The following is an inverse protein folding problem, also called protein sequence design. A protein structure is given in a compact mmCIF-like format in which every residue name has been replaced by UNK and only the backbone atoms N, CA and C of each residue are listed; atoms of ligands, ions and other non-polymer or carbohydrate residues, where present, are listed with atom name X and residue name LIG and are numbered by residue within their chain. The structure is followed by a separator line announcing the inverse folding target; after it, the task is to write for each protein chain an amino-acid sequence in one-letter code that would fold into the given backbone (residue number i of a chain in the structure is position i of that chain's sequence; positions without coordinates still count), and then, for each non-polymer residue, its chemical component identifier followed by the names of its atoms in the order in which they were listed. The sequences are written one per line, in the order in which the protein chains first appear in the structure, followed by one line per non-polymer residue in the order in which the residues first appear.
data_IF_878805925289
#
_entry.id   IF_878805925289
#
_cell.length_a   1.000
_cell.length_b   1.000
_cell.length_c   1.000
_cell.angle_alpha   90.00
_cell.angle_beta   90.00
_cell.angle_gamma   90.00
#
_symmetry.space_group_name_H-M   'P 1'
#
loop_
_entity.id
_entity.type
_entity.pdbx_description
1 polymer ?
#
# COMPACT_ATOMS: atom_id res chain seq x y z
N UNK A 1 22.69 -0.23 2.33
CA UNK A 1 22.32 -0.78 0.87
C UNK A 1 24.07 -0.28 0.16
N UNK A 2 24.69 -0.99 -0.69
CA UNK A 2 25.97 -0.88 -1.36
C UNK A 2 26.16 0.10 -2.45
N UNK A 3 27.10 1.07 -2.78
CA UNK A 3 27.37 1.95 -3.54
C UNK A 3 27.89 1.19 -4.71
N UNK A 4 27.99 -0.13 -4.94
CA UNK A 4 27.71 -1.02 -6.03
C UNK A 4 26.31 -1.17 -7.02
N UNK A 5 25.95 -0.49 -5.98
CA UNK A 5 24.00 -0.06 -6.70
C UNK A 5 24.09 0.72 -7.85
N UNK A 6 25.23 1.68 -7.83
CA UNK A 6 24.72 2.19 -9.11
C UNK A 6 26.26 1.70 -10.21
N UNK A 7 26.33 0.53 -10.04
CA UNK A 7 26.52 -0.05 -11.50
C UNK A 7 26.00 -0.76 -12.19
N UNK A 8 24.61 -0.87 -11.80
CA UNK A 8 23.37 -1.76 -12.76
C UNK A 8 22.71 -0.94 -13.66
N UNK A 9 23.05 -0.40 -14.52
CA UNK A 9 22.60 0.22 -15.55
C UNK A 9 21.46 -0.54 -16.07
N UNK A 10 21.25 -1.97 -16.54
CA UNK A 10 20.46 -2.87 -17.19
C UNK A 10 19.60 -3.32 -15.60
N UNK A 11 19.42 -2.89 -14.88
CA UNK A 11 18.76 -3.68 -13.17
C UNK A 11 17.20 -3.45 -13.63
N UNK A 12 16.58 -4.59 -13.99
CA UNK A 12 15.26 -4.68 -13.94
C UNK A 12 14.27 -4.76 -12.79
N UNK A 13 14.85 -5.21 -11.87
CA UNK A 13 14.65 -5.69 -10.23
C UNK A 13 15.33 -5.61 -9.24
N UNK A 14 14.88 -4.73 -8.25
CA UNK A 14 15.44 -4.57 -7.09
C UNK A 14 14.97 -4.89 -6.15
N UNK A 15 15.68 -6.50 -5.37
CA UNK A 15 14.55 -7.32 -4.56
C UNK A 15 15.96 -6.99 -3.13
N UNK A 16 14.99 -6.82 -2.00
CA UNK A 16 15.48 -6.94 -0.71
C UNK A 16 14.93 -8.12 0.19
N UNK A 17 15.25 -8.97 0.56
CA UNK A 17 14.89 -10.07 1.25
C UNK A 17 15.47 -10.84 2.53
N UNK A 18 14.82 -10.30 3.48
CA UNK A 18 15.31 -10.81 5.00
C UNK A 18 16.63 -10.16 5.18
N UNK A 19 16.98 -8.81 5.28
CA UNK A 19 17.85 -8.59 4.76
C UNK A 19 17.77 -7.20 6.79
N UNK A 20 18.89 -6.68 6.67
CA UNK A 20 19.24 -5.87 7.66
C UNK A 20 19.72 -4.31 6.96
N UNK A 21 18.91 -3.86 6.35
CA UNK A 21 19.63 -2.32 5.81
C UNK A 21 19.85 -1.47 6.89
N UNK A 22 21.26 -1.11 7.29
CA UNK A 22 21.66 -0.35 8.08
C UNK A 22 21.46 1.36 7.71
N UNK A 23 21.72 1.16 6.66
CA UNK A 23 21.73 2.54 5.16
C UNK A 23 21.31 2.20 3.90
N UNK A 24 20.09 3.58 3.69
CA UNK A 24 20.27 3.38 2.10
C UNK A 24 20.03 4.89 1.63
N UNK A 25 21.10 6.08 1.57
CA UNK A 25 21.39 7.03 1.73
C UNK A 25 20.88 7.51 -0.22
N UNK A 26 20.51 8.79 0.23
CA UNK A 26 20.28 9.59 -1.31
C UNK A 26 21.71 9.67 -2.13
N UNK A 27 22.94 9.74 -2.30
CA UNK A 27 24.00 9.50 -2.69
C UNK A 27 24.25 8.24 -3.46
N UNK A 28 25.77 7.77 -3.18
CA UNK A 28 26.09 6.72 -3.78
C UNK A 28 24.68 5.27 -3.68
N UNK A 29 24.12 5.38 -2.82
CA UNK A 29 22.98 4.03 -2.81
C UNK A 29 22.06 4.55 -3.04
N UNK A 30 21.73 5.18 -3.95
CA UNK A 30 20.53 5.73 -4.54
C UNK A 30 19.88 5.15 -5.86
N UNK A 31 18.46 4.93 -5.45
CA UNK A 31 18.03 4.48 -7.20
C UNK A 31 17.81 6.21 -7.92
N UNK A 32 18.56 6.34 -8.92
CA UNK A 32 18.24 7.89 -9.79
C UNK A 32 17.83 7.18 -11.17
N UNK A 33 16.94 8.00 -11.89
CA UNK A 33 17.04 8.57 -13.38
C UNK A 33 18.12 8.12 -14.26
N UNK A 34 19.52 8.64 -13.88
CA UNK A 34 20.55 8.92 -15.05
C UNK A 34 20.94 6.93 -14.73
N UNK A 35 21.27 6.66 -14.22
CA UNK A 35 21.69 5.65 -13.32
C UNK A 35 20.96 4.03 -13.50
N UNK A 36 19.70 4.25 -13.11
CA UNK A 36 18.88 3.11 -13.17
C UNK A 36 17.60 2.94 -14.49
N UNK A 37 17.85 3.27 -15.60
CA UNK A 37 16.96 3.96 -16.49
C UNK A 37 16.11 2.35 -16.68
N UNK A 38 16.45 1.33 -16.58
CA UNK A 38 15.58 0.51 -17.13
C UNK A 38 14.41 -0.42 -15.49
N UNK A 39 14.74 0.20 -14.59
CA UNK A 39 14.27 -0.11 -13.03
C UNK A 39 12.66 -0.49 -12.89
N UNK A 40 12.36 -1.39 -13.06
CA UNK A 40 10.77 -1.87 -13.14
C UNK A 40 9.92 -2.15 -11.87
N UNK A 41 11.00 -2.62 -10.87
CA UNK A 41 10.36 -3.02 -9.51
C UNK A 41 11.50 -2.87 -8.47
N UNK A 42 11.11 -2.04 -7.34
CA UNK A 42 11.83 -2.09 -6.03
C UNK A 42 10.79 -2.86 -4.88
N UNK A 43 11.54 -4.27 -4.72
CA UNK A 43 10.57 -5.36 -3.65
C UNK A 43 11.53 -5.52 -2.24
N UNK A 44 10.82 -5.38 -1.44
CA UNK A 44 11.22 -5.85 -0.43
C UNK A 44 10.79 -6.35 0.91
N UNK A 45 10.96 -7.74 0.95
CA UNK A 45 10.02 -8.86 2.15
C UNK A 45 11.16 -8.91 3.05
N UNK A 46 10.39 -9.01 4.28
CA UNK A 46 10.98 -9.82 5.49
C UNK A 46 12.31 -8.82 6.18
N UNK A 47 12.49 -7.54 5.78
CA UNK A 47 13.43 -6.61 5.91
C UNK A 47 13.41 -5.71 6.83
N UNK A 48 14.62 -5.51 8.01
CA UNK A 48 14.59 -4.70 8.65
C UNK A 48 15.17 -3.14 8.14
N UNK A 49 15.07 -1.99 8.52
CA UNK A 49 15.15 -0.44 8.73
C UNK A 49 15.57 0.36 9.54
N UNK A 50 16.33 0.22 10.84
CA UNK A 50 16.58 0.81 11.85
C UNK A 50 16.87 2.34 11.61
N UNK A 51 17.54 2.36 10.74
CA UNK A 51 17.43 4.09 10.06
C UNK A 51 16.28 4.83 9.88
N UNK A 52 15.41 4.06 9.78
CA UNK A 52 13.95 4.06 8.93
C UNK A 52 13.78 4.57 7.65
N UNK A 53 12.58 5.40 6.97
CA UNK A 53 12.91 5.11 5.71
C UNK A 53 13.85 5.24 4.35
N UNK A 54 13.89 4.27 3.45
CA UNK A 54 15.31 5.02 2.94
C UNK A 54 15.03 5.86 2.30
N UNK A 55 15.98 6.87 2.50
CA UNK A 55 16.04 7.97 1.51
C UNK A 55 16.91 8.07 0.37
N UNK A 56 17.28 7.20 -0.41
CA UNK A 56 17.83 6.33 -1.10
C UNK A 56 16.38 5.91 -2.33
N UNK A 57 15.32 6.45 -2.26
CA UNK A 57 14.32 6.60 -2.72
C UNK A 57 13.99 7.78 -2.97
N UNK A 58 14.20 9.00 -1.97
CA UNK A 58 13.49 9.90 -2.49
C UNK A 58 14.06 11.34 -3.61
N UNK A 59 14.89 10.69 -3.72
CA UNK A 59 15.24 11.64 -5.54
C UNK A 59 14.50 11.20 -6.68
N UNK A 60 14.81 12.24 -7.63
CA UNK A 60 13.45 11.28 -8.60
C UNK A 60 14.07 10.18 -9.10
N UNK A 61 12.89 9.47 -8.99
CA UNK A 61 13.00 8.00 -9.57
C UNK A 61 13.03 7.96 -11.08
N UNK A 62 13.51 6.93 -11.46
CA UNK A 62 13.46 6.41 -13.29
C UNK A 62 12.09 5.83 -13.71
N UNK A 63 11.47 6.87 -14.77
CA UNK A 63 10.43 6.19 -14.96
C UNK A 63 9.82 5.18 -15.68
N UNK A 64 10.81 4.55 -15.50
CA UNK A 64 10.67 3.14 -15.74
C UNK A 64 9.58 2.21 -14.49
N UNK A 65 9.60 3.07 -13.64
CA UNK A 65 9.80 2.16 -12.06
C UNK A 65 8.57 2.00 -11.50
N UNK A 66 7.67 0.87 -12.00
CA UNK A 66 6.37 1.08 -12.08
C UNK A 66 5.95 0.33 -10.30
N UNK A 67 7.14 -0.11 -9.77
CA UNK A 67 6.30 -0.50 -8.27
C UNK A 67 7.61 -0.49 -7.39
N UNK A 68 6.88 -0.40 -6.06
CA UNK A 68 7.73 -0.12 -5.12
C UNK A 68 6.22 -0.21 -3.75
N UNK A 69 7.04 -1.78 -3.05
CA UNK A 69 6.50 -2.51 -2.49
C UNK A 69 7.15 -2.92 -1.08
N UNK A 70 7.02 -2.84 0.11
CA UNK A 70 7.69 -3.23 1.70
C UNK A 70 6.71 -4.00 1.95
N UNK A 71 7.07 -5.35 2.43
CA UNK A 71 6.00 -6.16 3.09
C UNK A 71 6.83 -6.74 4.00
N UNK A 72 6.11 -6.73 5.03
CA UNK A 72 6.94 -7.56 6.42
C UNK A 72 8.11 -7.07 7.19
N UNK A 73 8.10 -5.63 6.85
CA UNK A 73 9.18 -4.25 7.52
C UNK A 73 9.03 -3.97 8.97
N UNK A 74 10.00 -3.47 9.21
CA UNK A 74 10.00 -2.60 10.79
C UNK A 74 9.70 -1.56 10.54
N UNK A 75 8.94 -1.02 9.32
CA UNK A 75 9.31 0.38 8.95
C UNK A 75 7.46 0.98 9.45
N UNK A 76 7.75 2.04 10.66
CA UNK A 76 6.90 2.55 11.12
C UNK A 76 5.99 3.92 11.04
N UNK A 77 6.64 4.54 9.94
CA UNK A 77 6.54 5.92 9.54
C UNK A 77 6.80 6.21 7.91
N UNK A 78 6.53 7.08 7.07
CA UNK A 78 6.12 7.28 5.67
C UNK A 78 6.76 8.67 5.70
N UNK A 79 7.33 9.10 4.68
CA UNK A 79 7.54 10.66 4.47
C UNK A 79 6.10 10.95 4.01
N UNK A 80 6.05 12.00 4.46
CA UNK A 80 4.27 13.12 3.55
C UNK A 80 4.10 13.35 2.39
N UNK A 81 5.93 13.86 1.84
CA UNK A 81 5.98 13.85 1.02
C UNK A 81 6.50 12.83 -0.53
N UNK A 82 6.20 12.02 -0.46
CA UNK A 82 5.86 11.13 -1.02
C UNK A 82 5.15 11.46 -2.71
N UNK A 83 4.27 11.72 -2.57
CA UNK A 83 3.26 12.71 -3.52
C UNK A 83 3.95 13.39 -4.57
N UNK A 84 5.22 14.28 -4.08
CA UNK A 84 5.96 15.26 -4.81
C UNK A 84 7.10 14.42 -5.02
N UNK A 85 7.78 13.77 -4.46
CA UNK A 85 9.13 12.54 -4.93
C UNK A 85 8.78 11.64 -5.99
N UNK A 86 7.61 11.02 -5.95
CA UNK A 86 6.90 9.73 -6.87
C UNK A 86 6.33 9.98 -7.88
N UNK A 87 6.78 9.59 -9.20
CA UNK A 87 5.85 9.91 -10.47
C UNK A 87 5.00 8.77 -10.15
N UNK A 88 3.74 8.52 -11.27
CA UNK A 88 2.68 7.78 -10.90
C UNK A 88 2.96 6.61 -11.27
N UNK A 89 2.64 5.76 -10.52
CA UNK A 89 2.75 4.18 -10.32
C UNK A 89 2.15 2.84 -10.69
N UNK A 90 2.33 1.93 -11.01
CA UNK A 90 1.71 0.85 -10.84
C UNK A 90 0.98 0.22 -9.32
N UNK A 91 1.71 0.00 -8.38
CA UNK A 91 1.56 -0.19 -7.53
C UNK A 91 2.48 0.03 -6.34
N UNK A 92 1.80 0.76 -5.37
CA UNK A 92 2.43 1.15 -4.05
C UNK A 92 2.00 0.07 -3.33
N UNK A 93 3.00 -0.61 -2.17
CA UNK A 93 2.47 -1.36 -1.27
C UNK A 93 3.16 -1.39 0.06
N UNK A 94 2.75 -1.28 1.21
CA UNK A 94 3.18 -1.34 2.22
C UNK A 94 2.57 -2.48 3.51
N UNK A 95 2.68 -3.72 3.19
CA UNK A 95 1.89 -4.84 3.70
C UNK A 95 2.48 -5.47 5.02
N UNK A 96 1.71 -5.85 5.86
CA UNK A 96 2.19 -6.92 6.55
C UNK A 96 3.59 -6.14 7.54
N UNK A 97 3.10 -4.68 8.15
CA UNK A 97 4.39 -4.16 8.67
C UNK A 97 3.95 -3.96 10.03
N UNK A 98 4.45 -2.83 10.59
CA UNK A 98 4.15 -2.30 11.97
C UNK A 98 3.38 -0.54 12.48
N UNK A 99 3.14 -0.69 11.20
CA UNK A 99 2.50 1.32 11.35
C UNK A 99 1.10 1.14 11.81
N UNK A 100 0.92 1.80 13.02
CA UNK A 100 -0.17 1.85 13.95
C UNK A 100 -1.01 3.43 13.62
N UNK A 101 -0.12 4.54 12.91
CA UNK A 101 -0.82 5.61 12.43
C UNK A 101 -0.64 4.82 10.40
N UNK A 102 -1.93 5.07 9.79
CA UNK A 102 -2.11 5.50 8.61
C UNK A 102 -1.84 6.77 7.94
N UNK A 103 -0.70 6.41 7.03
CA UNK A 103 -0.07 7.05 6.32
C UNK A 103 -0.32 8.17 5.51
N UNK A 104 -0.82 8.89 5.65
CA UNK A 104 -2.36 10.27 4.73
C UNK A 104 -1.52 10.43 3.32
N UNK A 105 0.11 10.26 3.02
CA UNK A 105 0.31 10.59 1.76
C UNK A 105 0.29 9.31 0.73
N UNK A 106 -0.16 8.53 1.18
CA UNK A 106 -0.67 7.37 0.32
C UNK A 106 -2.24 8.13 -0.57
N UNK A 107 -3.09 8.68 0.09
CA UNK A 107 -4.24 9.11 -0.26
C UNK A 107 -3.91 10.44 -1.58
N UNK A 108 -2.62 10.76 -1.44
CA UNK A 108 -2.39 12.07 -2.59
C UNK A 108 -1.72 11.33 -3.02
N UNK A 109 -0.64 9.60 -3.34
CA UNK A 109 -0.36 9.09 -4.44
C UNK A 109 -1.04 8.88 -5.44
N UNK A 110 -0.09 9.31 -6.98
CA UNK A 110 -0.74 9.17 -8.17
C UNK A 110 -0.37 7.12 -8.21
N UNK A 111 -0.67 6.46 -7.78
CA UNK A 111 -0.87 4.60 -7.57
C UNK A 111 -2.35 4.12 -8.25
N UNK A 112 -2.08 3.19 -9.09
CA UNK A 112 -3.05 2.39 -9.77
C UNK A 112 -3.67 1.87 -8.55
N UNK A 113 -2.69 0.83 -7.85
CA UNK A 113 -2.73 0.17 -6.65
C UNK A 113 -2.19 0.45 -5.55
N UNK A 114 -2.82 1.15 -4.42
CA UNK A 114 -1.98 1.52 -2.97
C UNK A 114 -2.86 0.30 -1.88
N UNK A 115 -1.65 -0.58 -1.21
CA UNK A 115 -2.09 -1.26 -0.12
C UNK A 115 -1.39 -1.06 1.10
N UNK A 116 -2.32 -1.35 2.12
CA UNK A 116 -1.98 -1.12 3.37
C UNK A 116 -2.24 -2.40 3.51
N UNK A 117 -2.20 -3.41 3.24
CA UNK A 117 -2.66 -4.57 3.79
C UNK A 117 -2.30 -5.33 5.41
N UNK A 118 -2.75 -5.90 6.16
CA UNK A 118 -2.25 -6.35 7.23
C UNK A 118 -1.15 -5.81 8.17
N UNK A 119 -1.41 -4.37 7.94
CA UNK A 119 -0.93 -3.50 9.09
C UNK A 119 -1.70 -3.70 10.71
N UNK A 120 -1.40 -2.26 11.32
CA UNK A 120 -2.21 -2.71 12.74
C UNK A 120 -2.51 -1.35 12.82
N UNK A 121 -3.33 -0.43 11.80
CA UNK A 121 -3.99 0.61 11.49
C UNK A 121 -5.42 0.37 11.85
N UNK A 122 -5.59 1.22 12.93
CA UNK A 122 -6.84 0.95 14.06
C UNK A 122 -7.84 2.21 13.29
N UNK A 123 -7.65 3.20 13.35
CA UNK A 123 -8.21 4.16 12.85
C UNK A 123 -7.81 5.19 11.21
N UNK A 124 -8.75 5.83 10.70
CA UNK A 124 -7.97 6.36 9.49
C UNK A 124 -9.04 7.97 9.39
N UNK A 125 -8.05 9.00 10.19
CA UNK A 125 -9.24 10.31 10.46
C UNK A 125 -8.58 10.82 9.26
N UNK A 126 -7.49 10.60 8.52
CA UNK A 126 -6.57 11.46 7.66
C UNK A 126 -7.47 11.40 6.53
N UNK A 127 -8.44 10.20 6.09
CA UNK A 127 -9.78 10.54 4.83
C UNK A 127 -10.12 11.37 5.01
N UNK A 128 -10.56 11.84 6.05
CA UNK A 128 -11.23 12.89 6.19
C UNK A 128 -10.69 14.92 5.60
N UNK A 129 -9.05 14.26 5.42
CA UNK A 129 -8.54 15.46 5.24
C UNK A 129 -7.98 15.07 3.83
N UNK A 130 -8.26 14.30 2.92
CA UNK A 130 -7.73 13.82 1.74
C UNK A 130 -7.70 15.29 0.76
N UNK A 131 -7.29 15.55 0.04
CA UNK A 131 -6.97 16.33 -0.98
C UNK A 131 -8.10 16.35 -1.86
N UNK A 132 -8.41 17.25 -2.70
CA UNK A 132 -9.79 17.60 -3.39
C UNK A 132 -9.67 16.67 -4.77
N UNK A 133 -10.08 15.80 -5.52
CA UNK A 133 -10.58 15.69 -6.73
C UNK A 133 -9.66 13.97 -7.10
N UNK A 134 -8.89 13.77 -5.55
CA UNK A 134 -8.49 12.14 -5.50
C UNK A 134 -9.97 10.99 -5.64
N UNK A 135 -9.05 10.11 -6.97
CA UNK A 135 -9.73 9.12 -7.70
C UNK A 135 -8.96 7.61 -7.66
N UNK A 136 -9.26 7.00 -6.62
CA UNK A 136 -8.45 5.98 -6.34
C UNK A 136 -8.90 4.76 -6.75
N UNK A 137 -8.45 4.25 -7.85
CA UNK A 137 -8.49 2.87 -8.27
C UNK A 137 -8.85 1.42 -7.48
N UNK A 138 -7.96 1.42 -6.94
CA UNK A 138 -7.43 -0.21 -5.91
C UNK A 138 -6.87 0.21 -4.63
N UNK A 139 -7.59 0.71 -3.36
CA UNK A 139 -7.25 0.87 -2.36
C UNK A 139 -7.31 -0.53 -1.19
N UNK A 140 -6.59 -0.68 -1.18
CA UNK A 140 -6.78 -1.55 0.17
C UNK A 140 -6.19 -1.82 1.72
N UNK A 141 -6.82 -1.63 2.57
CA UNK A 141 -6.65 -1.81 4.04
C UNK A 141 -7.26 -3.18 4.65
N UNK A 142 -6.98 -4.09 3.90
CA UNK A 142 -7.57 -5.63 4.49
C UNK A 142 -6.83 -5.92 5.56
N UNK A 143 -7.38 -7.03 6.30
CA UNK A 143 -6.55 -7.21 7.52
C UNK A 143 -6.18 -6.08 8.63
N UNK A 144 -6.48 -4.92 8.70
CA UNK A 144 -5.96 -4.01 9.85
C UNK A 144 -7.22 -4.71 11.02
N UNK A 145 -7.01 -3.90 12.08
CA UNK A 145 -8.02 -4.03 13.46
C UNK A 145 -8.39 -2.01 13.18
N UNK A 146 -8.47 -2.19 11.74
CA UNK A 146 -9.84 -0.96 11.70
C UNK A 146 -10.83 -0.93 12.06
N UNK A 147 -11.50 -0.30 13.01
CA UNK A 147 -13.03 -0.08 13.65
C UNK A 147 -13.70 1.11 13.17
N UNK A 148 -13.55 1.88 12.44
CA UNK A 148 -14.14 2.82 12.98
C UNK A 148 -13.56 3.35 11.15
N UNK A 149 -15.02 4.05 10.25
CA UNK A 149 -13.89 5.39 9.06
C UNK A 149 -14.93 6.53 9.35
N UNK A 150 -13.94 7.16 8.70
CA UNK A 150 -14.47 9.09 9.29
C UNK A 150 -15.70 8.85 8.62
N UNK A 151 -16.77 9.72 9.23
CA UNK A 151 -17.96 9.80 8.68
C UNK A 151 -18.28 10.68 7.47
N UNK A 152 -17.00 11.59 7.05
CA UNK A 152 -16.76 12.33 5.78
C UNK A 152 -15.68 11.82 4.94
N UNK A 153 -15.15 11.88 4.00
CA UNK A 153 -14.29 12.43 3.63
C UNK A 153 -13.83 13.83 2.84
N UNK A 154 -12.33 14.65 2.54
CA UNK A 154 -12.28 15.35 2.63
C UNK A 154 -12.90 16.56 1.55
N UNK A 155 -13.81 15.41 0.39
CA UNK A 155 -14.32 16.34 -0.77
C UNK A 155 -15.21 15.25 -0.95
N UNK A 156 -16.75 15.39 -1.72
CA UNK A 156 -17.39 14.83 -1.95
C UNK A 156 -17.08 14.05 -3.41
N UNK A 157 -16.38 14.97 -4.27
CA UNK A 157 -15.93 14.76 -5.39
C UNK A 157 -14.57 13.45 -4.98
N UNK A 158 -13.86 13.02 -3.92
CA UNK A 158 -13.05 12.53 -3.68
C UNK A 158 -13.91 10.34 -3.64
N UNK A 159 -13.12 9.91 -4.81
CA UNK A 159 -13.65 8.37 -4.97
C UNK A 159 -13.02 7.37 -4.46
N UNK A 160 -13.38 6.39 -4.18
CA UNK A 160 -12.46 4.47 -4.24
C UNK A 160 -13.29 4.04 -5.75
N UNK A 161 -12.62 3.66 -6.58
CA UNK A 161 -13.41 2.73 -6.90
C UNK A 161 -13.41 1.30 -6.83
N UNK A 162 -12.66 0.66 -6.29
CA UNK A 162 -12.78 -0.60 -5.57
C UNK A 162 -11.69 -0.09 -3.75
N UNK A 163 -12.47 -0.67 -2.67
CA UNK A 163 -11.89 -0.72 -1.57
C UNK A 163 -11.85 -1.89 -0.90
N UNK A 164 -10.82 -2.41 -0.85
CA UNK A 164 -10.67 -3.52 0.71
C UNK A 164 -11.13 -3.23 1.94
N UNK A 165 -11.28 -3.64 2.52
CA UNK A 165 -11.39 -3.75 4.10
C UNK A 165 -11.54 -5.07 4.55
N UNK A 166 -11.24 -6.14 4.10
CA UNK A 166 -11.66 -7.66 4.45
C UNK A 166 -10.95 -7.91 5.33
N UNK A 167 -11.52 -8.82 6.50
CA UNK A 167 -10.83 -8.84 7.88
C UNK A 167 -10.83 -7.54 8.61
N UNK A 168 -11.44 -6.81 8.50
CA UNK A 168 -11.61 -5.26 9.40
C UNK A 168 -12.39 -5.44 10.91
N UNK A 169 -12.33 -4.67 11.49
CA UNK A 169 -12.97 -4.85 12.57
C UNK A 169 -14.22 -3.57 12.76
N UNK A 170 -14.73 -3.28 11.09
CA UNK A 170 -16.17 -2.77 10.99
C UNK A 170 -17.39 -3.28 11.30
N UNK A 171 -18.02 -2.44 11.96
CA UNK A 171 -19.99 -2.49 12.37
C UNK A 171 -20.73 -2.22 11.36
N UNK A 172 -20.36 -0.53 11.19
CA UNK A 172 -21.28 0.33 10.58
C UNK A 172 -20.14 0.81 9.79
N UNK A 173 -20.74 1.43 8.53
CA UNK A 173 -20.30 2.48 7.55
C UNK A 173 -20.98 3.66 7.18
N UNK A 174 -20.25 4.74 7.29
CA UNK A 174 -20.78 6.39 7.37
C UNK A 174 -21.47 6.14 5.84
N UNK A 175 -21.74 7.13 5.32
CA UNK A 175 -23.19 7.68 4.57
C UNK A 175 -22.37 7.85 3.05
N UNK A 176 -21.24 8.40 3.21
CA UNK A 176 -20.08 8.35 2.21
C UNK A 176 -19.76 7.18 1.28
N UNK A 177 -20.08 5.90 1.65
CA UNK A 177 -19.44 4.70 1.13
C UNK A 177 -20.61 4.16 0.53
N UNK A 178 -22.07 4.61 0.23
CA UNK A 178 -22.67 4.80 -0.51
C UNK A 178 -22.84 5.31 -2.07
N UNK A 179 -22.24 6.41 -1.99
CA UNK A 179 -22.23 7.28 -3.13
C UNK A 179 -20.89 7.52 -3.66
N UNK A 180 -19.72 7.38 -2.73
CA UNK A 180 -18.12 7.76 -2.81
C UNK A 180 -17.59 6.55 -3.07
N UNK A 181 -18.23 5.06 -3.31
CA UNK A 181 -17.43 4.12 -3.63
C UNK A 181 -18.36 3.29 -5.31
N UNK A 182 -17.11 3.64 -6.06
CA UNK A 182 -17.83 3.48 -7.66
C UNK A 182 -18.23 2.26 -8.09
N UNK A 183 -17.14 0.89 -7.68
CA UNK A 183 -17.86 -0.49 -7.78
C UNK A 183 -17.61 -1.24 -6.48
N UNK A 184 -16.82 -1.39 -5.89
CA UNK A 184 -17.33 -2.25 -4.80
C UNK A 184 -16.51 -1.90 -3.94
N UNK A 185 -16.96 -2.29 -2.09
CA UNK A 185 -16.43 -2.35 -1.17
C UNK A 185 -16.17 -3.85 -0.61
N UNK A 186 -15.15 -4.72 -0.65
CA UNK A 186 -14.69 -6.00 -0.34
C UNK A 186 -14.46 -5.88 1.63
N UNK A 187 -15.78 -6.88 1.83
CA UNK A 187 -15.40 -6.25 3.23
C UNK A 187 -15.93 -7.66 3.99
N UNK A 188 -15.42 -9.50 3.28
CA UNK A 188 -15.63 -10.31 3.96
C UNK A 188 -15.19 -10.46 5.19
N UNK A 189 -15.45 -11.32 6.09
CA UNK A 189 -14.89 -11.12 7.26
C UNK A 189 -15.02 -10.15 8.53
N UNK A 190 -15.97 -9.38 8.34
CA UNK A 190 -15.68 -7.95 8.92
C UNK A 190 -17.60 -8.20 10.35
N UNK A 191 -17.36 -7.91 11.38
CA UNK A 191 -18.46 -7.85 11.82
C UNK A 191 -19.79 -6.92 11.19
N UNK A 192 -19.65 -6.11 10.52
CA UNK A 192 -20.97 -5.85 9.59
C UNK A 192 -21.14 -6.85 8.59
N UNK A 193 -20.21 -7.73 7.62
CA UNK A 193 -21.20 -8.45 7.03
C UNK A 193 -21.43 -9.98 7.37
N UNK A 194 -21.77 -9.85 8.91
CA UNK A 194 -22.24 -10.91 10.06
C UNK A 194 -23.62 -10.15 10.51
N UNK A 195 -23.72 -9.33 10.52
CA UNK A 195 -25.15 -8.44 10.97
C UNK A 195 -25.99 -8.29 9.78
N UNK A 196 -27.24 -8.99 10.45
CA UNK A 196 -28.43 -9.10 9.69
C UNK A 196 -28.76 -8.00 9.51
N UNK A 197 -28.97 -6.76 10.51
CA UNK A 197 -29.18 -5.37 10.26
C UNK A 197 -28.84 -4.63 9.35
N UNK A 198 -27.22 -4.76 9.34
CA UNK A 198 -26.16 -4.07 8.71
C UNK A 198 -26.47 -4.81 6.72
N UNK A 199 -26.90 -5.75 6.87
CA UNK A 199 -26.86 -6.48 5.58
C UNK A 199 -28.06 -6.36 5.15
N UNK A 200 -29.45 -5.66 6.10
CA UNK A 200 -30.73 -5.58 5.42
C UNK A 200 -30.80 -4.15 4.96
N UNK A 201 -29.39 -3.52 5.23
CA UNK A 201 -29.47 -2.03 5.19
C UNK A 201 -29.22 -1.40 3.53
N UNK A 202 -28.80 -2.54 2.69
CA UNK A 202 -28.55 -2.75 1.18
C UNK A 202 -27.95 -1.93 0.67
N UNK A 203 -26.32 -1.74 1.24
CA UNK A 203 -25.56 -0.85 0.50
C UNK A 203 -24.81 -1.51 -0.47
N UNK A 204 -25.45 -1.43 -1.58
CA UNK A 204 -24.86 -2.18 -3.09
C UNK A 204 -24.06 -2.46 -3.62
N UNK A 205 -22.81 -1.18 -3.04
CA UNK A 205 -21.30 -1.45 -3.33
C UNK A 205 -21.07 -2.42 -2.51
N UNK A 206 -21.39 -2.95 -2.03
CA UNK A 206 -20.27 -3.61 -0.41
C UNK A 206 -20.27 -5.10 -0.74
N UNK A 207 -19.61 -5.74 -0.80
CA UNK A 207 -19.68 -7.24 -1.27
C UNK A 207 -19.12 -8.30 0.40
N UNK A 208 -19.76 -9.00 0.58
CA UNK A 208 -19.44 -9.47 1.71
C UNK A 208 -18.84 -10.90 1.96
N UNK A 209 -18.55 -10.88 0.41
CA UNK A 209 -17.75 -12.55 -0.37
C UNK A 209 -16.15 -12.26 -0.39
N UNK A 210 -15.58 -13.44 -0.52
CA UNK A 210 -13.97 -13.51 -0.69
C UNK A 210 -13.79 -12.47 -1.81
N UNK A 211 -13.06 -11.56 -1.74
CA UNK A 211 -12.52 -11.50 -3.13
C UNK A 211 -12.05 -12.52 -4.10
N UNK A 212 -12.53 -12.64 -5.28
CA UNK A 212 -11.91 -13.58 -6.19
C UNK A 212 -10.40 -13.65 -6.26
N UNK A 213 -9.61 -14.38 -6.77
CA UNK A 213 -8.39 -14.45 -6.85
C UNK A 213 -8.07 -14.32 -8.37
N UNK A 214 -9.24 -14.09 -9.00
CA UNK A 214 -9.21 -13.69 -10.51
C UNK A 214 -8.95 -11.90 -10.84
N UNK A 215 -9.75 -11.63 -9.88
CA UNK A 215 -9.68 -9.75 -9.49
C UNK A 215 -8.01 -9.61 -9.73
N UNK A 216 -7.93 -8.56 -9.43
CA UNK A 216 -7.03 -8.16 -9.78
C UNK A 216 -5.80 -8.39 -8.26
N UNK A 217 -4.65 -9.47 -8.68
CA UNK A 217 -4.23 -9.51 -7.71
C UNK A 217 -3.49 -7.93 -6.76
N UNK A 218 -3.90 -7.85 -5.57
CA UNK A 218 -3.17 -6.24 -4.94
C UNK A 218 -2.30 -6.17 -4.23
N UNK A 219 -2.22 -7.59 -3.98
CA UNK A 219 -1.30 -7.97 -2.60
C UNK A 219 0.24 -8.62 -2.75
N UNK A 220 1.37 -8.10 -2.20
CA UNK A 220 2.32 -8.06 -2.61
C UNK A 220 2.79 -10.00 -2.39
N UNK A 221 3.12 -10.35 -3.43
CA UNK A 221 3.00 -12.03 -3.56
C UNK A 221 4.34 -12.73 -2.18
N UNK A 222 4.17 -12.21 -0.86
CA UNK A 222 4.75 -12.84 0.36
C UNK A 222 5.05 -14.46 0.12
N UNK A 223 4.57 -15.00 -0.38
CA UNK A 223 4.59 -16.44 -0.05
C UNK A 223 5.58 -17.17 -1.27
N UNK A 224 5.63 -16.44 -2.55
CA UNK A 224 6.09 -17.14 -3.87
C UNK A 224 7.41 -16.17 -3.15
N UNK A 225 7.64 -14.94 -3.02
CA UNK A 225 8.53 -14.34 -2.55
C UNK A 225 9.70 -15.21 -1.42
N UNK A 226 9.29 -15.69 -0.68
CA UNK A 226 9.70 -16.79 0.81
C UNK A 226 10.10 -18.28 -0.10
N UNK A 227 9.38 -18.23 -1.13
CA UNK A 227 9.40 -19.56 -1.82
C UNK A 227 10.93 -19.51 -2.50
N UNK A 228 10.94 -18.48 -3.08
CA UNK A 228 11.86 -18.05 -4.03
C UNK A 228 13.34 -18.25 -3.42
N UNK A 229 13.53 -17.72 -2.30
CA UNK A 229 14.46 -17.42 -1.62
C UNK A 229 14.73 -18.12 -0.10
N UNK A 230 13.70 -19.12 -0.18
CA UNK A 230 14.31 -20.79 0.53
C UNK A 230 15.07 -21.68 -0.19
N UNK A 231 15.28 -21.30 -1.32
CA UNK A 231 15.82 -22.63 -2.50
C UNK A 231 17.44 -22.08 -2.13
N UNK A 232 17.75 -21.09 -1.26
CA UNK A 232 19.25 -20.89 -0.87
C UNK A 232 19.69 -21.07 0.06
N UNK A 233 19.31 -21.68 1.19
CA UNK A 233 19.32 -22.09 2.31
C UNK A 233 19.61 -23.62 2.73
N UNK A 234 20.19 -24.51 1.75
CA UNK A 234 20.60 -25.79 1.51
C UNK A 234 21.91 -26.17 1.58
#
# INVERSE_FOLDING_TARGET
MPPALQRFGNLLVLHLYNSTVMEWGADASAVSAPVHPRLLVVGVARSRFPSGFPEGLLQPLPLSLLSIQFCATDLTTLPDDLPMRWHPMAVVAFEKGIPTEFPASLLALQAFVSSLNGNQIETIPQMAAMPVGQILPEFTLDDNPLHELPPALGSPTNMFVRLGLQGTKLTVLPEWTQTQILLTAYMHDTPYCTNAEAISSQQRTVQCIERAPTDLNVHFPLERIDALYAFGQA
#
